data_IF_607706324445
#
_entry.id   IF_607706324445
#
_cell.length_a   1.000
_cell.length_b   1.000
_cell.length_c   1.000
_cell.angle_alpha   90.00
_cell.angle_beta   90.00
_cell.angle_gamma   90.00
#
_symmetry.space_group_name_H-M   'P 1'
#
loop_
_entity.id
_entity.type
_entity.pdbx_description
1 polymer ?
#
# COMPACT_ATOMS: atom_id res chain seq x y z
N UNK A 1 10.96 10.32 -22.80
CA UNK A 1 10.88 8.86 -22.54
C UNK A 1 10.03 8.45 -21.71
N UNK A 2 9.31 7.57 -21.41
CA UNK A 2 8.42 7.27 -20.35
C UNK A 2 9.49 7.25 -18.94
N UNK A 3 8.87 7.44 -17.63
CA UNK A 3 9.74 6.78 -16.89
C UNK A 3 9.23 5.33 -16.47
N UNK A 4 10.11 4.48 -15.55
CA UNK A 4 9.53 3.65 -14.79
C UNK A 4 9.51 3.48 -13.71
N UNK A 5 8.51 3.19 -13.03
CA UNK A 5 8.40 2.73 -11.48
C UNK A 5 8.59 1.77 -11.10
N UNK A 6 9.74 1.55 -10.11
CA UNK A 6 9.55 0.11 -9.73
C UNK A 6 9.12 0.14 -7.97
N UNK A 7 8.33 -0.75 -7.61
CA UNK A 7 7.68 -1.00 -6.48
C UNK A 7 8.66 -1.99 -6.11
N UNK A 8 8.95 -1.65 -5.01
CA UNK A 8 9.89 -2.23 -4.22
C UNK A 8 9.68 -3.24 -2.75
N UNK A 9 8.84 -2.16 -1.81
CA UNK A 9 8.45 -3.04 -0.99
C UNK A 9 6.57 -2.28 -0.72
N UNK A 10 5.81 -3.37 -0.28
CA UNK A 10 4.85 -2.92 0.34
C UNK A 10 4.63 -3.50 1.41
N UNK A 11 4.30 -2.81 2.91
CA UNK A 11 4.27 -3.01 3.86
C UNK A 11 2.55 -2.68 4.97
N UNK A 12 2.25 -3.74 5.37
CA UNK A 12 0.81 -3.72 5.75
C UNK A 12 1.20 -2.98 7.25
N UNK A 13 0.84 -1.72 7.25
CA UNK A 13 0.51 -1.29 8.93
C UNK A 13 -0.71 -2.04 9.22
N UNK A 14 -2.00 -1.82 8.18
CA UNK A 14 -3.31 -2.69 8.89
C UNK A 14 -4.19 -2.93 8.08
N UNK A 15 -4.35 -4.54 7.72
CA UNK A 15 -5.82 -4.92 7.26
C UNK A 15 -6.63 -4.23 6.98
N UNK A 16 -7.96 -4.68 6.18
CA UNK A 16 -8.92 -4.12 5.62
C UNK A 16 -9.74 -4.89 6.85
N UNK A 17 -10.95 -4.33 7.72
CA UNK A 17 -11.64 -4.93 8.65
C UNK A 17 -12.93 -4.47 8.40
N UNK A 18 -13.37 -3.65 7.25
CA UNK A 18 -14.42 -2.84 7.10
C UNK A 18 -14.49 -1.75 8.14
N UNK A 19 -15.89 -1.30 7.92
CA UNK A 19 -16.22 0.10 8.20
C UNK A 19 -15.75 0.41 9.90
N UNK A 20 -15.45 -0.36 10.64
CA UNK A 20 -15.18 -0.11 12.19
C UNK A 20 -14.97 1.08 12.67
N UNK A 21 -15.80 1.91 13.22
CA UNK A 21 -15.20 3.62 13.70
C UNK A 21 -14.25 4.37 14.63
N UNK A 22 -14.32 3.28 15.29
CA UNK A 22 -13.38 3.52 16.28
C UNK A 22 -12.17 3.25 16.39
N UNK A 23 -11.39 2.38 15.57
CA UNK A 23 -10.27 2.28 14.72
C UNK A 23 -9.78 3.59 14.43
N UNK A 24 -10.26 4.52 13.67
CA UNK A 24 -10.21 5.41 12.30
C UNK A 24 -9.87 6.70 13.30
N UNK A 25 -10.26 6.32 14.70
CA UNK A 25 -9.49 7.79 15.61
C UNK A 25 -8.34 7.59 15.95
N UNK A 26 -7.73 6.28 16.07
CA UNK A 26 -6.57 5.87 16.02
C UNK A 26 -5.38 5.94 15.04
N UNK A 27 -6.07 5.83 14.08
CA UNK A 27 -5.24 6.25 12.76
C UNK A 27 -4.84 7.67 11.98
N UNK A 28 -6.07 8.51 12.93
CA UNK A 28 -5.67 10.28 12.19
C UNK A 28 -4.29 10.50 12.71
N UNK A 29 -3.43 10.18 13.35
CA UNK A 29 -1.89 10.27 13.59
C UNK A 29 -0.92 9.78 12.39
N UNK A 30 -1.37 8.79 11.56
CA UNK A 30 -0.28 8.18 10.53
C UNK A 30 0.17 9.20 9.54
N UNK A 31 1.36 8.65 9.44
CA UNK A 31 2.76 9.73 8.82
C UNK A 31 2.04 9.83 7.26
N UNK A 32 1.98 11.34 6.88
CA UNK A 32 1.63 11.00 5.10
C UNK A 32 3.10 11.02 4.75
N UNK A 33 2.94 10.07 3.40
CA UNK A 33 4.11 10.10 2.38
C UNK A 33 5.12 10.71 2.27
N UNK A 34 5.00 12.53 2.77
CA UNK A 34 6.11 13.23 2.58
C UNK A 34 7.12 12.92 3.18
N UNK A 35 6.61 12.43 4.86
CA UNK A 35 7.32 13.09 6.06
C UNK A 35 8.50 11.63 5.90
N UNK A 36 8.51 10.56 4.97
CA UNK A 36 9.01 9.37 4.79
C UNK A 36 10.04 9.22 3.72
N UNK A 37 9.82 10.44 2.87
CA UNK A 37 11.34 10.65 1.87
C UNK A 37 13.03 10.63 2.69
N UNK A 38 12.55 10.80 3.85
CA UNK A 38 13.81 11.56 4.92
C UNK A 38 14.37 10.14 5.94
N UNK A 39 13.87 8.79 5.47
CA UNK A 39 14.02 7.39 6.29
C UNK A 39 15.40 7.19 5.81
N UNK A 40 16.21 7.46 5.12
CA UNK A 40 17.37 7.14 4.75
C UNK A 40 17.80 5.43 4.60
N UNK A 41 18.94 5.39 5.16
CA UNK A 41 18.69 3.94 4.90
C UNK A 41 18.05 2.95 6.43
N UNK A 42 17.44 3.49 7.30
CA UNK A 42 16.50 2.49 7.96
C UNK A 42 15.81 1.91 6.97
N UNK A 43 15.35 0.52 7.59
CA UNK A 43 14.02 -0.73 7.11
C UNK A 43 12.91 0.80 7.23
N UNK A 44 11.81 0.42 6.46
CA UNK A 44 10.26 1.22 6.33
C UNK A 44 9.90 1.07 7.36
N UNK A 45 9.72 -0.15 8.41
CA UNK A 45 8.82 -1.17 9.17
C UNK A 45 10.06 -0.48 10.36
N UNK A 46 10.95 -0.13 10.84
CA UNK A 46 11.79 0.00 11.55
C UNK A 46 11.56 1.58 11.77
N UNK A 47 11.17 2.38 10.99
CA UNK A 47 11.14 3.98 10.99
C UNK A 47 9.32 3.98 11.61
N UNK A 48 8.26 3.16 10.48
CA UNK A 48 7.02 3.45 11.08
C UNK A 48 6.62 2.76 12.26
N UNK A 49 7.12 1.74 13.07
CA UNK A 49 6.65 1.11 14.01
C UNK A 49 7.24 1.97 15.62
N UNK A 50 8.46 3.14 15.43
CA UNK A 50 8.73 4.00 16.11
C UNK A 50 7.84 5.18 16.41
N UNK A 51 7.31 5.33 15.51
CA UNK A 51 5.89 6.30 15.65
C UNK A 51 4.62 6.10 16.35
N UNK A 52 4.50 7.66 17.35
CA UNK A 52 2.88 7.16 17.88
C UNK A 52 1.88 6.68 17.42
N UNK A 53 1.12 6.25 17.63
CA UNK A 53 -0.25 5.91 17.25
C UNK A 53 -0.15 4.69 16.55
N UNK A 54 0.78 4.23 15.61
CA UNK A 54 1.20 2.93 14.74
C UNK A 54 1.27 1.52 15.75
N UNK A 55 1.83 2.10 17.45
CA UNK A 55 1.67 0.59 18.15
C UNK A 55 0.25 -0.13 18.20
N UNK A 56 -0.67 0.75 18.37
CA UNK A 56 -1.99 0.98 18.72
C UNK A 56 -2.98 0.62 17.21
N UNK A 57 -2.75 1.12 16.04
CA UNK A 57 -2.95 0.59 14.82
C UNK A 57 -2.96 -0.69 14.39
N UNK A 58 -1.93 -1.18 15.14
CA UNK A 58 -1.29 -2.72 14.96
C UNK A 58 -1.90 -3.16 15.87
N UNK A 59 -1.85 -3.34 17.38
CA UNK A 59 -2.74 -3.75 18.43
C UNK A 59 -4.20 -4.26 18.41
N UNK A 60 -4.91 -2.98 17.33
CA UNK A 60 -6.09 -3.25 16.36
C UNK A 60 -6.57 -4.04 15.64
N UNK A 61 -5.73 -4.73 14.74
CA UNK A 61 -5.70 -5.22 13.46
C UNK A 61 -6.29 -6.65 13.70
N UNK A 62 -7.65 -7.19 12.96
CA UNK A 62 -7.90 -8.19 13.12
C UNK A 62 -6.87 -9.42 12.48
N UNK A 63 -7.61 -10.53 13.11
CA UNK A 63 -6.44 -11.73 12.99
C UNK A 63 -7.11 -12.20 11.75
N UNK A 64 -7.58 -11.81 10.56
CA UNK A 64 -7.91 -11.98 9.26
C UNK A 64 -7.07 -11.36 8.08
N UNK A 65 -6.48 -12.29 7.41
CA UNK A 65 -5.23 -11.90 6.46
C UNK A 65 -6.01 -10.80 5.20
N UNK A 66 -5.81 -9.63 4.25
CA UNK A 66 -6.02 -9.46 2.76
C UNK A 66 -5.52 -9.99 2.44
N UNK A 67 -6.65 -10.85 0.74
CA UNK A 67 -6.15 -11.35 -0.30
C UNK A 67 -5.53 -9.86 -1.18
N UNK A 68 -4.42 -9.91 -0.83
CA UNK A 68 -3.83 -8.52 -1.37
C UNK A 68 -3.89 -8.76 -2.91
N UNK A 69 -4.06 -8.11 -3.96
CA UNK A 69 -3.30 -7.68 -5.10
C UNK A 69 -3.57 -6.44 -5.56
N UNK A 70 -2.67 -6.49 -6.72
CA UNK A 70 -2.06 -4.83 -7.54
C UNK A 70 -2.85 -4.63 -8.66
N UNK A 71 -3.55 -3.16 -8.83
CA UNK A 71 -3.92 -3.15 -10.06
C UNK A 71 -3.07 -1.35 -10.35
N UNK A 72 -2.75 -1.54 -11.97
CA UNK A 72 -2.48 -0.32 -12.45
C UNK A 72 -3.64 1.04 -12.68
N UNK A 73 -5.01 0.10 -12.32
CA UNK A 73 -6.17 1.38 -12.50
C UNK A 73 -6.90 0.86 -10.92
N UNK A 74 -7.92 1.86 -11.22
CA UNK A 74 -9.24 1.69 -10.25
C UNK A 74 -10.56 0.87 -10.47
N UNK A 75 -9.73 0.10 -11.18
CA UNK A 75 -10.90 -1.59 -10.93
C UNK A 75 -10.42 -2.56 -10.27
N UNK A 76 -11.22 -3.00 -9.18
CA UNK A 76 -11.22 -4.13 -8.57
C UNK A 76 -11.37 -5.70 -9.50
N UNK A 77 -10.70 -6.38 -10.07
CA UNK A 77 -11.12 -7.20 -10.98
C UNK A 77 -9.73 -8.20 -10.34
N UNK A 78 -9.75 -9.23 -9.94
CA UNK A 78 -8.71 -9.95 -9.82
C UNK A 78 -7.75 -10.43 -11.29
N UNK A 79 -8.80 -10.90 -12.48
CA UNK A 79 -7.92 -10.24 -14.08
C UNK A 79 -7.73 -9.38 -14.69
N UNK A 80 -7.55 -8.70 -13.87
CA UNK A 80 -7.21 -6.88 -14.36
C UNK A 80 -5.35 -7.01 -13.04
N UNK A 81 -4.89 -7.71 -12.48
CA UNK A 81 -4.27 -7.91 -11.37
C UNK A 81 -2.38 -8.17 -12.16
N UNK A 82 -1.99 -6.49 -11.72
CA UNK A 82 -0.34 -7.02 -12.45
C UNK A 82 0.52 -7.41 -11.48
N UNK A 83 -0.15 -7.92 -10.33
CA UNK A 83 0.85 -8.56 -9.60
C UNK A 83 -0.02 -9.04 -7.87
N UNK A 84 -0.18 -10.35 -7.69
CA UNK A 84 1.11 -11.05 -7.91
C UNK A 84 0.75 -11.60 -9.36
N UNK A 85 1.67 -12.91 -10.13
CA UNK A 85 1.27 -13.17 -11.35
C UNK A 85 0.36 -13.97 -11.49
N UNK A 86 -0.65 -14.54 -12.60
CA UNK A 86 -1.52 -15.60 -12.30
C UNK A 86 -2.84 -15.26 -11.74
N UNK A 87 -3.25 -13.84 -11.60
CA UNK A 87 -4.62 -13.62 -11.15
C UNK A 87 -4.79 -14.30 -9.74
N UNK A 88 -4.07 -13.78 -8.64
CA UNK A 88 -3.60 -14.90 -7.67
C UNK A 88 -3.40 -13.81 -6.36
N UNK A 89 -3.63 -13.82 -5.76
CA UNK A 89 -3.57 -13.06 -4.17
C UNK A 89 -2.26 -13.60 -3.27
N UNK A 90 -1.88 -12.69 -2.24
CA UNK A 90 -0.79 -13.04 -1.22
C UNK A 90 -1.85 -12.49 -0.04
N UNK A 91 -1.86 -13.49 0.58
CA UNK A 91 -2.02 -13.05 2.48
C UNK A 91 -0.99 -12.30 3.18
N UNK A 92 -2.06 -11.17 3.23
CA UNK A 92 -1.11 -10.01 3.95
C UNK A 92 -1.65 -9.57 5.20
N UNK A 93 -0.87 -9.78 6.15
CA UNK A 93 -1.26 -8.95 7.98
C UNK A 93 -0.77 -8.21 8.31
N UNK A 94 -0.68 -7.47 9.35
CA UNK A 94 -0.65 -6.18 9.82
C UNK A 94 0.79 -6.73 9.93
N UNK A 95 1.97 -5.79 10.31
CA UNK A 95 3.72 -5.53 10.01
C UNK A 95 4.24 -6.57 8.90
N UNK A 96 3.61 -7.43 7.94
CA UNK A 96 4.21 -7.55 6.95
C UNK A 96 4.82 -7.21 5.47
N UNK A 97 5.87 -7.47 5.46
CA UNK A 97 6.31 -7.43 3.87
C UNK A 97 6.46 -7.92 2.73
N UNK A 98 6.04 -7.57 1.48
CA UNK A 98 6.26 -8.16 0.43
C UNK A 98 6.91 -7.18 -0.34
N UNK A 99 7.78 -8.06 -1.52
CA UNK A 99 8.46 -6.87 -1.99
C UNK A 99 7.73 -7.95 -4.19
N UNK A 100 7.37 -6.84 -4.55
CA UNK A 100 6.69 -7.33 -5.68
C UNK A 100 7.79 -7.24 -6.81
N UNK A 101 8.58 -6.39 -7.22
CA UNK A 101 9.43 -6.07 -8.00
C UNK A 101 9.23 -5.49 -9.35
N UNK A 102 8.11 -5.07 -8.86
CA UNK A 102 7.33 -4.34 -10.33
C UNK A 102 7.20 -3.26 -10.78
N UNK A 103 7.56 -3.54 -12.33
CA UNK A 103 8.11 -2.25 -13.00
C UNK A 103 6.93 -1.42 -13.74
N UNK A 104 6.88 -0.28 -13.63
CA UNK A 104 5.54 -0.32 -14.06
C UNK A 104 5.35 1.14 -14.88
N UNK A 105 4.95 0.94 -16.26
CA UNK A 105 5.38 2.57 -17.08
C UNK A 105 4.81 3.67 -16.49
N UNK A 106 5.00 4.89 -16.15
CA UNK A 106 4.86 6.18 -15.55
C UNK A 106 4.58 7.29 -16.74
N UNK A 107 3.57 7.63 -17.26
CA UNK A 107 3.77 8.74 -18.20
C UNK A 107 2.43 10.16 -17.35
N UNK A 108 3.04 11.22 -16.91
CA UNK A 108 2.73 12.17 -16.64
C UNK A 108 2.29 11.54 -14.94
N UNK A 109 1.20 10.71 -14.45
CA UNK A 109 0.83 10.27 -13.68
C UNK A 109 0.78 8.43 -13.73
N UNK A 110 0.30 7.75 -12.35
CA UNK A 110 -0.02 5.98 -12.45
C UNK A 110 -0.11 6.08 -11.36
N UNK A 111 -1.47 5.37 -11.39
CA UNK A 111 -2.64 4.69 -10.39
C UNK A 111 -1.88 3.44 -9.71
N UNK A 112 -1.39 3.50 -8.57
CA UNK A 112 -1.09 2.09 -8.19
C UNK A 112 -2.39 1.40 -7.69
N UNK A 113 -3.16 0.70 -7.14
CA UNK A 113 -4.27 0.50 -6.33
C UNK A 113 -4.42 -1.24 -5.65
N UNK A 114 -4.52 -1.07 -4.44
CA UNK A 114 -4.28 -2.01 -3.82
C UNK A 114 -5.69 -2.71 -3.26
N UNK A 115 -6.12 -4.09 -3.77
CA UNK A 115 -7.46 -4.37 -3.34
C UNK A 115 -7.00 -6.08 -2.52
N UNK A 116 -8.53 -6.27 -2.20
CA UNK A 116 -8.84 -7.31 -1.01
C UNK A 116 -9.54 -8.54 -2.02
N UNK A 117 -9.47 -9.43 -2.13
CA UNK A 117 -10.01 -9.89 -3.10
C UNK A 117 -11.06 -11.10 -2.20
N UNK A 118 -12.30 -10.94 -2.77
CA UNK A 118 -13.50 -11.72 -1.80
C UNK A 118 -14.46 -12.54 -2.80
N UNK A 119 -14.32 -13.99 -2.68
CA UNK A 119 -15.27 -14.90 -2.82
C UNK A 119 -16.67 -14.96 -3.32
N UNK A 120 -17.29 -14.36 -4.03
CA UNK A 120 -18.63 -13.90 -4.22
C UNK A 120 -19.00 -12.77 -3.62
N UNK A 121 -18.65 -11.82 -2.96
CA UNK A 121 -18.62 -10.10 -3.27
C UNK A 121 -18.27 -9.64 -4.45
N UNK A 122 -18.27 -8.48 -4.37
CA UNK A 122 -16.99 -7.54 -5.13
C UNK A 122 -15.81 -6.99 -4.49
N UNK A 123 -14.78 -6.79 -4.98
CA UNK A 123 -13.39 -7.18 -3.94
C UNK A 123 -13.07 -5.30 -3.84
N UNK A 124 -12.52 -5.45 -2.32
CA UNK A 124 -12.57 -4.34 -1.11
C UNK A 124 -11.52 -3.65 -1.59
N UNK A 125 -11.68 -1.97 -2.09
CA UNK A 125 -10.48 -1.22 -1.93
C UNK A 125 -9.85 -0.79 -1.05
N UNK A 126 -8.45 -1.27 -1.04
CA UNK A 126 -7.23 -1.20 0.16
C UNK A 126 -6.70 -0.02 0.25
N UNK A 127 -6.66 1.04 -0.67
CA UNK A 127 -6.04 2.21 -1.40
C UNK A 127 -5.39 2.43 -2.25
N UNK A 128 -5.16 3.22 -2.58
CA UNK A 128 -4.53 3.94 -3.91
C UNK A 128 -3.21 5.18 -3.49
N UNK A 129 -2.01 4.94 -4.63
CA UNK A 129 -1.13 5.76 -4.63
C UNK A 129 -1.40 6.42 -5.98
N UNK A 130 -0.66 7.75 -6.49
CA UNK A 130 -0.61 8.06 -7.44
C UNK A 130 0.91 7.97 -7.59
N UNK A 131 1.63 7.94 -8.65
CA UNK A 131 3.05 8.01 -8.84
C UNK A 131 2.89 9.00 -9.94
N UNK A 132 3.96 10.43 -10.09
CA UNK A 132 4.38 11.14 -10.29
C UNK A 132 5.64 11.03 -11.50
N UNK A 133 5.30 11.40 -13.03
CA UNK A 133 6.53 11.10 -13.43
C UNK A 133 7.89 12.41 -13.28
N UNK A 134 7.32 13.53 -12.57
CA UNK A 134 7.86 14.47 -12.07
C UNK A 134 9.18 13.61 -11.27
N UNK A 135 8.96 12.64 -9.94
CA UNK A 135 9.37 12.09 -9.08
C UNK A 135 11.08 11.42 -9.62
N UNK A 136 10.83 11.55 -10.82
CA UNK A 136 12.05 10.19 -11.66
C UNK A 136 13.42 11.51 -11.13
N UNK A 137 14.13 10.33 -10.27
CA UNK A 137 15.52 10.25 -10.11
C UNK A 137 15.40 11.15 -8.43
N UNK A 138 14.52 10.87 -7.96
CA UNK A 138 14.45 11.32 -6.83
C UNK A 138 15.00 10.87 -5.72
N UNK A 139 15.41 9.17 -6.45
CA UNK A 139 15.49 8.59 -5.41
C UNK A 139 14.40 7.12 -4.70
N UNK A 140 14.43 6.30 -3.57
CA UNK A 140 13.43 5.66 -3.20
C UNK A 140 12.27 6.46 -2.42
N UNK A 141 11.23 6.06 -2.35
CA UNK A 141 9.80 7.18 -2.34
C UNK A 141 9.10 6.45 -1.29
N UNK A 142 8.44 6.72 -0.67
CA UNK A 142 7.42 6.11 0.51
C UNK A 142 6.08 6.64 -0.12
N UNK A 143 5.10 6.25 -0.19
CA UNK A 143 3.40 6.12 0.05
C UNK A 143 2.80 5.25 0.85
N UNK A 144 1.55 6.35 1.33
CA UNK A 144 0.52 5.66 1.92
C UNK A 144 -0.57 5.90 0.99
N UNK A 145 -1.02 4.02 0.78
CA UNK A 145 -2.47 3.88 0.63
C UNK A 145 -2.53 3.77 1.67
N UNK A 146 -4.15 4.16 1.92
CA UNK A 146 -4.98 3.86 2.30
C UNK A 146 -6.53 3.86 2.09
N UNK A 147 -7.74 3.12 2.91
CA UNK A 147 -9.22 3.52 2.31
C UNK A 147 -9.76 3.97 4.09
N UNK A 148 -10.22 4.71 4.10
CA UNK A 148 -10.98 5.25 5.16
C UNK A 148 -13.07 4.31 5.07
N UNK A 149 -13.02 3.74 3.82
CA UNK A 149 -14.02 2.97 4.08
C UNK A 149 -13.21 1.45 4.91
N UNK A 150 -12.45 0.73 4.51
CA UNK A 150 -12.22 -0.54 4.64
C UNK A 150 -11.07 -0.47 6.13
N UNK A 151 -10.80 0.88 6.39
CA UNK A 151 -10.44 1.65 7.14
C UNK A 151 -8.40 0.94 7.56
N UNK A 152 -8.09 0.55 6.02
CA UNK A 152 -6.71 0.13 5.66
C UNK A 152 -5.45 0.44 5.30
N UNK A 153 -4.12 0.34 5.63
CA UNK A 153 -3.44 1.18 5.48
C UNK A 153 -1.71 0.16 5.34
N UNK A 154 -1.62 0.75 4.09
CA UNK A 154 -0.67 0.52 3.37
C UNK A 154 0.54 1.22 3.10
N UNK A 155 1.92 0.87 3.18
CA UNK A 155 2.73 1.51 2.63
C UNK A 155 3.77 0.72 1.58
N UNK A 156 3.85 2.24 0.59
CA UNK A 156 4.55 1.25 -0.83
C UNK A 156 5.80 2.36 -0.92
N UNK A 157 7.09 1.15 -0.45
CA UNK A 157 8.10 1.76 -0.98
C UNK A 157 8.43 1.53 -2.53
N UNK A 158 8.84 2.84 -3.28
CA UNK A 158 9.21 2.41 -5.00
C UNK A 158 9.91 3.29 -4.93
N UNK A 159 10.94 3.64 -6.30
CA UNK A 159 11.36 4.58 -7.26
C UNK A 159 11.26 4.82 -8.50
N UNK A 160 11.62 5.92 -9.22
CA UNK A 160 11.27 6.35 -10.84
C UNK A 160 12.38 6.75 -10.98
N UNK A 161 12.37 5.92 -12.29
CA UNK A 161 13.50 5.82 -13.03
C UNK A 161 13.38 6.55 -14.59
#
# INVERSE_FOLDING_TARGET
>A
MTATATIETIWCLRQGTGADSDVNQALCDIIPAFFLEEIGERSLADFVKGLPGVARAMDSAHDDPDDLYLTADTSGKLDHSIWPPGYTTVDMRADQSVAPGLCIPVSHTQNLSLWDHDIGSGDDHLGSITIFEAERGGGELVKLAKSDDESSYYYIKYRVD
#
